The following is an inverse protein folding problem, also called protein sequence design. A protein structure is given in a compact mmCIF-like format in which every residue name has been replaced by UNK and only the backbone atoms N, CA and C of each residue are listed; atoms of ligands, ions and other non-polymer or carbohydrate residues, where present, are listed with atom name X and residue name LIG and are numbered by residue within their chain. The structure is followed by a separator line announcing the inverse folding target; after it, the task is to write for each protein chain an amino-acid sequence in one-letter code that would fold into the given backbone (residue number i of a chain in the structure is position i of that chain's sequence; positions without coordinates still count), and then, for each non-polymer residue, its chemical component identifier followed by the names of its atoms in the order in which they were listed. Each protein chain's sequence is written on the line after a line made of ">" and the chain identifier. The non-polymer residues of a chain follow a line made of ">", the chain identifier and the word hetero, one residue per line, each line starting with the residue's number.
data_IF_935800361769
#
_entry.id   IF_935800361769
#
_cell.length_a   1.000
_cell.length_b   1.000
_cell.length_c   1.000
_cell.angle_alpha   90.00
_cell.angle_beta   90.00
_cell.angle_gamma   90.00
#
_symmetry.space_group_name_H-M   'P 1'
#
loop_
_entity.id
_entity.type
_entity.pdbx_description
1 polymer ?
#
# COMPACT_ATOMS: atom_id res chain seq x y z
N UNK A 1 0.98 34.48 -14.73
CA UNK A 1 1.14 33.24 -15.42
C UNK A 1 -0.84 32.57 -16.06
N UNK A 2 -0.93 32.86 -17.24
CA UNK A 2 -1.73 33.19 -18.08
C UNK A 2 -1.22 32.39 -19.55
N UNK A 3 -0.28 31.89 -19.86
CA UNK A 3 0.45 31.13 -20.95
C UNK A 3 0.51 29.96 -21.74
N UNK A 4 0.56 29.16 -20.84
CA UNK A 4 0.19 27.60 -20.90
C UNK A 4 -0.53 27.19 -21.89
N UNK A 5 -1.68 27.22 -21.79
CA UNK A 5 -2.98 27.00 -22.41
C UNK A 5 -3.33 27.28 -23.82
N UNK A 6 -2.41 29.12 -23.58
CA UNK A 6 -1.97 29.60 -25.02
C UNK A 6 -1.51 29.29 -26.01
N UNK A 7 -0.18 28.43 -25.64
CA UNK A 7 1.40 27.93 -25.73
C UNK A 7 1.01 26.64 -26.18
N UNK A 8 0.39 25.66 -25.47
CA UNK A 8 -0.41 24.67 -25.86
C UNK A 8 -0.97 24.64 -26.91
N UNK A 9 -1.71 25.34 -27.26
CA UNK A 9 -2.80 25.37 -28.23
C UNK A 9 -1.92 26.08 -29.49
N UNK A 10 -1.18 26.68 -29.93
CA UNK A 10 0.08 26.87 -30.58
C UNK A 10 0.94 26.22 -31.29
N UNK A 11 1.84 25.64 -30.11
CA UNK A 11 1.97 24.31 -30.60
C UNK A 11 1.90 23.17 -29.85
N UNK A 12 0.91 22.67 -30.16
CA UNK A 12 -0.15 21.03 -29.91
C UNK A 12 0.89 19.94 -29.84
N UNK A 13 2.19 20.06 -30.28
CA UNK A 13 3.45 18.59 -30.20
C UNK A 13 3.49 18.60 -28.74
N UNK A 14 4.33 19.09 -28.21
CA UNK A 14 4.25 18.90 -26.60
C UNK A 14 3.26 18.12 -25.77
N UNK A 15 1.97 18.75 -25.96
CA UNK A 15 0.99 18.19 -24.84
C UNK A 15 0.36 16.85 -25.00
N UNK A 16 0.21 17.06 -26.43
CA UNK A 16 0.55 15.68 -26.83
C UNK A 16 0.89 14.27 -26.73
N UNK A 17 2.46 14.74 -27.14
CA UNK A 17 3.47 13.50 -26.30
C UNK A 17 3.48 13.19 -25.21
N UNK A 18 3.29 14.41 -24.47
CA UNK A 18 3.05 14.31 -22.74
C UNK A 18 1.91 13.26 -22.24
N UNK A 19 0.95 13.41 -22.91
CA UNK A 19 -0.20 12.82 -22.63
C UNK A 19 -0.23 11.39 -23.08
N UNK A 20 0.48 10.70 -24.53
CA UNK A 20 0.84 9.80 -24.87
C UNK A 20 1.63 8.96 -23.96
N UNK A 21 2.83 9.96 -23.75
CA UNK A 21 3.56 8.94 -22.52
C UNK A 21 3.04 8.43 -21.26
N UNK A 22 2.16 9.66 -20.88
CA UNK A 22 1.51 9.51 -19.24
C UNK A 22 0.68 8.04 -19.66
N UNK A 23 -0.31 8.28 -20.86
CA UNK A 23 -1.30 6.85 -20.41
C UNK A 23 -0.18 5.82 -20.69
N UNK A 24 1.04 5.83 -21.68
CA UNK A 24 1.57 3.88 -22.29
C UNK A 24 2.32 3.67 -20.91
N UNK A 25 2.76 4.73 -19.79
CA UNK A 25 3.32 4.46 -18.46
C UNK A 25 1.95 4.05 -18.07
N UNK A 26 1.27 4.57 -17.56
CA UNK A 26 0.12 4.49 -16.93
C UNK A 26 -0.34 2.81 -17.60
N UNK A 27 -0.44 2.73 -18.30
CA UNK A 27 -1.05 1.59 -18.85
C UNK A 27 0.03 0.19 -18.38
N UNK A 28 1.46 0.72 -18.59
CA UNK A 28 2.51 -0.10 -18.15
C UNK A 28 2.42 -0.47 -16.42
N UNK A 29 2.15 0.31 -15.51
CA UNK A 29 1.91 0.20 -14.46
C UNK A 29 0.74 -0.38 -14.07
N UNK A 30 -0.29 -0.39 -14.76
CA UNK A 30 -1.08 -0.58 -14.04
C UNK A 30 -1.31 -2.47 -14.44
N UNK A 31 -1.00 -3.14 -15.50
CA UNK A 31 -0.34 -4.38 -15.85
C UNK A 31 0.71 -5.48 -15.02
N UNK A 32 1.50 -3.95 -14.61
CA UNK A 32 2.49 -4.46 -13.73
C UNK A 32 2.27 -4.87 -12.15
N UNK A 33 1.04 -4.12 -11.92
CA UNK A 33 0.80 -3.64 -10.76
C UNK A 33 0.49 -5.20 -9.99
N UNK A 34 0.79 -5.91 -9.03
CA UNK A 34 0.87 -7.05 -8.11
C UNK A 34 -0.52 -7.37 -7.25
N UNK A 35 -1.12 -8.36 -7.70
CA UNK A 35 -2.23 -8.99 -7.26
C UNK A 35 -1.93 -9.43 -6.51
N UNK A 36 -2.15 -9.88 -4.98
CA UNK A 36 -2.25 -10.56 -4.36
C UNK A 36 -3.37 -10.65 -3.35
N UNK A 37 -3.80 -12.05 -3.56
CA UNK A 37 -5.48 -12.58 -3.06
C UNK A 37 -5.42 -12.31 -1.42
N UNK A 38 -4.04 -12.76 -1.02
CA UNK A 38 -3.86 -12.63 0.64
C UNK A 38 -3.05 -11.53 0.81
N UNK A 39 -2.96 -10.14 1.06
CA UNK A 39 -2.28 -9.22 1.20
C UNK A 39 -1.61 -9.31 2.97
N UNK A 40 -0.16 -9.45 3.19
CA UNK A 40 0.21 -9.38 4.28
C UNK A 40 -0.04 -8.69 5.39
N UNK A 41 -1.20 -9.03 6.32
CA UNK A 41 -1.51 -7.66 7.30
C UNK A 41 -0.76 -8.36 8.58
N UNK A 42 -0.15 -8.22 8.72
CA UNK A 42 0.44 -8.36 10.17
C UNK A 42 -0.18 -7.51 10.95
N UNK A 43 -1.33 -7.70 11.67
CA UNK A 43 -1.73 -6.95 12.88
C UNK A 43 -1.11 -7.49 14.07
N UNK A 44 -0.20 -6.30 14.57
CA UNK A 44 0.68 -6.44 15.35
C UNK A 44 -0.12 -7.24 16.72
N UNK A 45 -0.03 -8.85 16.55
CA UNK A 45 -0.60 -8.88 18.05
C UNK A 45 0.31 -9.54 18.89
N UNK A 46 0.78 -9.49 19.79
CA UNK A 46 1.34 -10.32 20.82
C UNK A 46 1.03 -11.63 21.45
N UNK A 47 1.60 -12.81 21.01
CA UNK A 47 0.98 -14.27 21.38
C UNK A 47 1.70 -14.52 22.89
N UNK A 48 0.89 -14.35 23.69
CA UNK A 48 1.84 -14.83 25.03
C UNK A 48 1.01 -16.01 25.86
N UNK A 49 1.51 -17.24 25.26
CA UNK A 49 1.37 -18.23 25.50
C UNK A 49 2.35 -18.77 26.91
N UNK A 50 1.36 -18.90 28.30
CA UNK A 50 2.20 -19.73 29.67
C UNK A 50 1.38 -21.20 29.64
N UNK A 51 2.59 -21.59 29.41
CA UNK A 51 2.10 -23.59 29.71
C UNK A 51 2.98 -24.13 30.97
N UNK A 52 2.09 -24.25 31.81
CA UNK A 52 2.42 -24.56 33.39
C UNK A 52 1.59 -25.89 33.40
N UNK A 53 2.84 -27.06 33.30
CA UNK A 53 1.94 -28.41 33.22
C UNK A 53 1.73 -28.79 34.63
N UNK A 54 0.50 -28.94 35.66
CA UNK A 54 0.44 -28.92 37.14
C UNK A 54 -0.11 -27.98 38.17
N UNK A 55 -0.22 -26.31 37.33
CA UNK A 55 -0.30 -25.57 38.73
C UNK A 55 -1.96 -24.92 38.24
N UNK A 56 -2.48 -25.23 39.57
CA UNK A 56 -3.83 -24.85 39.30
C UNK A 56 -4.51 -23.15 39.13
N UNK A 57 -5.73 -23.48 37.81
CA UNK A 57 -5.59 -22.03 37.34
C UNK A 57 -5.59 -20.43 37.94
N UNK A 58 -5.52 -20.36 38.91
CA UNK A 58 -6.09 -19.33 39.79
C UNK A 58 -4.27 -18.61 40.15
N UNK A 59 -3.33 -19.59 40.44
CA UNK A 59 -2.00 -18.46 40.30
C UNK A 59 -0.95 -17.93 38.90
N UNK A 60 -2.14 -18.48 37.80
CA UNK A 60 -1.36 -17.72 36.73
C UNK A 60 -1.81 -16.11 36.75
N UNK A 61 -3.04 -15.80 37.36
CA UNK A 61 -3.69 -14.49 37.23
C UNK A 61 -2.47 -13.25 38.53
N UNK A 62 -1.98 -14.25 39.14
CA UNK A 62 -1.08 -13.08 40.50
C UNK A 62 0.06 -12.85 40.04
N UNK A 63 0.85 -13.40 39.04
CA UNK A 63 2.15 -13.27 38.53
C UNK A 63 2.27 -12.41 37.18
N UNK A 64 1.01 -12.18 36.76
CA UNK A 64 0.96 -11.31 34.77
C UNK A 64 0.29 -10.18 35.29
N UNK A 65 -0.81 -10.19 36.54
CA UNK A 65 -0.57 -8.56 36.98
C UNK A 65 -0.35 -7.55 37.95
#
# INVERSE_FOLDING_TARGET
>A
MKNISAWAIRHPLPPIVLFVVLLFMGIVCFVRLPVTADPDISFPGVFIGIGQPGAAPQELETQVM
#
